data_IF_239537224233
#
_entry.id   IF_239537224233
#
_cell.length_a   1.000
_cell.length_b   1.000
_cell.length_c   1.000
_cell.angle_alpha   90.00
_cell.angle_beta   90.00
_cell.angle_gamma   90.00
#
_symmetry.space_group_name_H-M   'P 1'
#
loop_
_entity.id
_entity.type
_entity.pdbx_description
1 polymer ?
#
# COMPACT_ATOMS: atom_id res chain seq x y z
N UNK A 1 -28.52 1.12 73.15
CA UNK A 1 -28.79 -0.26 72.14
C UNK A 1 -27.68 0.40 70.85
N UNK A 2 -26.95 -0.82 70.76
CA UNK A 2 -25.99 0.01 68.88
C UNK A 2 -26.86 -0.98 68.01
N UNK A 3 -26.75 0.11 67.22
CA UNK A 3 -26.01 -0.89 65.83
C UNK A 3 -26.61 0.29 64.52
N UNK A 4 -25.98 0.66 63.71
CA UNK A 4 -24.80 0.77 63.05
C UNK A 4 -25.01 0.90 61.64
N UNK A 5 -23.95 1.17 61.26
CA UNK A 5 -23.65 1.97 59.49
C UNK A 5 -23.38 0.67 58.51
N UNK A 6 -24.22 0.60 57.48
CA UNK A 6 -23.39 -0.01 56.51
C UNK A 6 -23.81 0.64 55.17
N UNK A 7 -23.57 2.04 54.67
CA UNK A 7 -23.33 2.28 53.51
C UNK A 7 -22.35 1.27 52.27
N UNK A 8 -23.29 0.30 51.54
CA UNK A 8 -22.28 -0.60 50.66
C UNK A 8 -21.91 -0.09 49.14
N UNK A 9 -20.88 0.54 49.52
CA UNK A 9 -19.90 0.78 48.00
C UNK A 9 -20.23 -0.35 47.04
N UNK A 10 -20.77 -0.50 45.83
CA UNK A 10 -21.00 -1.63 45.43
C UNK A 10 -19.79 -0.53 43.95
N UNK A 11 -18.16 -0.85 44.52
CA UNK A 11 -17.35 -0.96 43.71
C UNK A 11 -17.55 -1.57 42.23
N UNK A 12 -18.16 -0.57 40.96
CA UNK A 12 -18.65 -1.86 39.61
C UNK A 12 -16.72 -2.29 39.23
N UNK A 13 -16.65 -3.65 39.47
CA UNK A 13 -15.40 -4.37 39.13
C UNK A 13 -15.22 -3.92 37.55
N UNK A 14 -16.25 -4.21 37.01
CA UNK A 14 -15.47 -3.72 35.41
C UNK A 14 -15.35 -2.72 34.49
N UNK A 15 -15.06 -1.74 35.13
CA UNK A 15 -14.33 -0.25 35.03
C UNK A 15 -13.30 -0.27 34.98
N UNK A 16 -12.34 -0.99 36.22
CA UNK A 16 -11.06 -0.79 36.18
C UNK A 16 -10.36 -1.83 35.38
N UNK A 17 -10.95 -2.85 34.19
CA UNK A 17 -10.42 -3.38 33.33
C UNK A 17 -10.20 -3.09 32.06
N UNK A 18 -10.64 -1.65 31.09
CA UNK A 18 -10.65 -0.75 30.13
C UNK A 18 -9.37 0.06 31.46
N UNK A 19 -8.39 -0.41 31.73
CA UNK A 19 -6.84 0.21 31.45
C UNK A 19 -6.91 0.93 29.89
N UNK A 20 -6.68 1.88 29.80
CA UNK A 20 -6.50 2.72 28.76
C UNK A 20 -5.05 1.90 28.45
N UNK A 21 -4.62 1.44 27.93
CA UNK A 21 -3.48 0.76 27.59
C UNK A 21 -2.93 2.52 26.67
N UNK A 22 -1.99 3.00 27.75
CA UNK A 22 -1.40 4.50 28.00
C UNK A 22 -1.10 4.64 26.02
N UNK A 23 -1.33 4.64 24.93
CA UNK A 23 -1.65 4.68 24.15
C UNK A 23 0.16 5.56 23.35
N UNK A 24 1.12 5.03 23.46
CA UNK A 24 2.11 4.88 22.83
C UNK A 24 2.23 5.87 22.24
N UNK A 25 2.70 7.13 22.52
CA UNK A 25 3.20 8.48 21.72
C UNK A 25 3.73 8.20 20.52
N UNK A 26 3.08 8.21 19.59
CA UNK A 26 3.76 8.57 18.13
C UNK A 26 4.89 9.27 17.62
N UNK A 27 6.05 8.69 17.46
CA UNK A 27 6.95 9.73 17.09
C UNK A 27 7.78 9.67 15.94
N UNK A 28 7.35 8.16 15.34
CA UNK A 28 7.47 8.25 13.58
C UNK A 28 6.35 7.68 12.99
N UNK A 29 5.88 8.48 11.79
CA UNK A 29 5.50 8.23 10.68
C UNK A 29 6.09 7.47 9.94
N UNK A 30 5.56 6.15 9.04
CA UNK A 30 6.60 6.23 7.47
C UNK A 30 4.73 6.03 6.74
N UNK A 31 4.73 6.93 5.47
CA UNK A 31 3.89 6.62 4.53
C UNK A 31 4.76 5.99 3.70
N UNK A 32 4.29 4.57 2.82
CA UNK A 32 4.71 3.50 2.15
C UNK A 32 3.95 3.47 1.01
N UNK A 33 4.57 3.84 -0.06
CA UNK A 33 3.50 3.14 -1.40
C UNK A 33 4.30 2.20 -2.05
N UNK A 34 4.00 0.93 -1.70
CA UNK A 34 4.71 -0.79 -2.24
C UNK A 34 4.84 -0.39 -3.71
N UNK A 35 5.99 -1.19 -3.93
CA UNK A 35 6.15 -1.71 -5.91
C UNK A 35 4.73 -1.88 -5.77
N UNK A 36 4.37 -1.71 -7.09
CA UNK A 36 3.06 -2.93 -7.62
C UNK A 36 3.82 -3.95 -7.76
N UNK A 37 3.20 -5.38 -7.90
CA UNK A 37 3.51 -6.23 -8.76
C UNK A 37 3.46 -5.79 -10.09
N UNK A 38 4.33 -5.20 -10.86
CA UNK A 38 4.70 -4.82 -11.91
C UNK A 38 3.88 -5.64 -13.22
N UNK A 39 3.14 -5.15 -14.03
CA UNK A 39 2.50 -5.85 -15.10
C UNK A 39 3.62 -4.85 -15.83
N UNK A 40 4.00 -4.24 -15.88
CA UNK A 40 5.75 -3.50 -16.53
C UNK A 40 6.52 -4.55 -16.90
N UNK A 41 6.48 -5.67 -16.01
CA UNK A 41 7.32 -7.18 -16.79
C UNK A 41 6.72 -7.58 -18.45
N UNK A 42 5.58 -7.34 -18.63
CA UNK A 42 4.77 -7.39 -19.59
C UNK A 42 4.84 -6.23 -20.76
N UNK A 43 4.33 -4.53 -20.21
CA UNK A 43 3.94 -3.46 -20.67
C UNK A 43 5.46 -2.92 -20.99
N UNK A 44 6.22 -3.34 -20.33
CA UNK A 44 7.94 -3.29 -20.95
C UNK A 44 8.70 -3.89 -22.05
N UNK A 45 7.47 -4.88 -22.25
CA UNK A 45 7.90 -5.53 -23.69
C UNK A 45 7.90 -5.32 -25.12
N UNK A 46 6.32 -4.32 -24.59
CA UNK A 46 5.61 -3.51 -26.11
C UNK A 46 6.51 -2.25 -25.76
N UNK A 47 7.48 -1.68 -25.22
CA UNK A 47 8.51 -0.27 -24.88
C UNK A 47 9.53 -0.50 -26.24
N UNK A 48 8.89 -1.11 -27.22
CA UNK A 48 9.52 -0.63 -29.13
C UNK A 48 8.14 -0.40 -29.65
N UNK A 49 7.51 -1.16 -29.30
CA UNK A 49 5.84 -0.33 -30.40
C UNK A 49 5.67 1.16 -30.82
N UNK A 50 5.17 1.11 -31.56
CA UNK A 50 4.59 2.39 -32.36
C UNK A 50 3.67 2.90 -31.61
N UNK A 51 3.54 4.11 -30.66
CA UNK A 51 2.68 4.52 -29.84
C UNK A 51 1.16 4.03 -30.20
N UNK A 52 0.53 4.37 -31.57
CA UNK A 52 -0.48 3.87 -31.53
C UNK A 52 -1.03 2.19 -31.06
N UNK A 53 0.04 1.64 -31.14
CA UNK A 53 -0.56 0.42 -30.53
C UNK A 53 0.21 -0.16 -29.84
N UNK A 54 0.89 1.01 -28.46
CA UNK A 54 0.96 0.84 -27.26
C UNK A 54 -0.41 1.68 -26.10
N UNK A 55 -0.96 1.97 -26.85
CA UNK A 55 -2.22 2.29 -26.60
C UNK A 55 -3.35 1.55 -26.68
N UNK A 56 -3.50 0.90 -27.65
CA UNK A 56 -4.39 -0.47 -28.21
C UNK A 56 -3.86 -1.88 -27.25
N UNK A 57 -2.89 -1.91 -27.05
CA UNK A 57 -2.37 -3.30 -26.46
C UNK A 57 -2.97 -2.68 -24.73
N UNK A 58 -2.18 -1.29 -24.63
CA UNK A 58 -2.74 -1.24 -23.29
C UNK A 58 -4.69 -1.69 -22.80
N UNK A 59 -5.02 -0.77 -23.73
CA UNK A 59 -6.39 -1.06 -23.52
C UNK A 59 -7.41 -2.87 -23.45
N UNK A 60 -6.45 -3.43 -24.50
CA UNK A 60 -6.73 -4.89 -24.16
C UNK A 60 -6.32 -5.65 -22.81
N UNK A 61 -5.02 -5.30 -22.50
CA UNK A 61 -4.77 -5.89 -21.12
C UNK A 61 -5.82 -5.42 -19.98
N UNK A 62 -5.72 -4.33 -20.11
CA UNK A 62 -6.69 -3.94 -19.06
C UNK A 62 -8.38 -4.06 -19.18
N UNK A 63 -8.64 -4.40 -20.59
CA UNK A 63 -10.22 -4.85 -20.36
C UNK A 63 -10.16 -6.81 -20.51
N UNK A 64 -8.53 -7.00 -20.45
CA UNK A 64 -8.54 -8.64 -19.69
C UNK A 64 -8.36 -9.07 -18.53
N UNK A 65 -7.81 -8.06 -17.79
CA UNK A 65 -7.37 -8.00 -16.53
C UNK A 65 -9.29 -7.56 -15.65
N UNK A 66 -9.83 -6.37 -16.28
CA UNK A 66 -11.31 -6.38 -15.93
C UNK A 66 -12.33 -7.46 -15.84
N UNK A 67 -11.96 -8.57 -16.96
CA UNK A 67 -12.89 -9.45 -17.17
C UNK A 67 -12.22 -11.10 -16.34
N UNK A 68 -11.19 -10.66 -14.92
CA UNK A 68 -11.39 -11.29 -14.08
C UNK A 68 -10.60 -12.58 -14.47
N UNK A 69 -9.90 -12.45 -15.69
CA UNK A 69 -9.10 -14.13 -16.74
C UNK A 69 -8.53 -14.45 -15.40
N UNK A 70 -8.07 -15.76 -15.57
CA UNK A 70 -7.11 -16.65 -15.02
C UNK A 70 -5.48 -16.22 -14.81
N UNK A 71 -4.77 -16.08 -13.75
CA UNK A 71 -3.56 -15.44 -13.90
C UNK A 71 -2.62 -16.16 -15.50
N UNK A 72 -2.82 -17.21 -15.34
CA UNK A 72 -2.24 -18.55 -16.12
C UNK A 72 -3.02 -17.67 -17.88
N UNK A 73 -4.21 -17.93 -18.04
CA UNK A 73 -4.60 -17.41 -19.18
C UNK A 73 -3.81 -16.20 -19.35
N UNK A 74 -3.89 -15.23 -18.91
CA UNK A 74 -3.06 -14.07 -19.12
C UNK A 74 -2.37 -13.97 -19.40
N UNK A 75 -1.00 -14.50 -18.44
CA UNK A 75 0.29 -14.39 -18.72
C UNK A 75 0.36 -15.29 -20.39
N UNK A 76 -0.42 -16.83 -20.64
CA UNK A 76 -0.25 -16.76 -22.14
C UNK A 76 -0.69 -16.09 -23.08
N UNK A 77 -1.56 -15.41 -23.10
CA UNK A 77 -2.07 -14.25 -24.09
C UNK A 77 -0.80 -13.26 -24.23
N UNK A 78 -0.61 -12.64 -23.19
CA UNK A 78 0.70 -11.77 -23.39
C UNK A 78 1.94 -12.31 -23.66
N UNK A 79 2.73 -13.82 -23.25
CA UNK A 79 3.96 -14.36 -24.03
C UNK A 79 3.26 -14.53 -25.41
N UNK A 80 2.12 -14.71 -25.98
CA UNK A 80 1.88 -14.66 -27.91
C UNK A 80 2.07 -13.57 -28.16
N UNK A 81 1.78 -12.45 -27.57
CA UNK A 81 1.38 -10.98 -28.25
C UNK A 81 2.63 -10.20 -28.22
N UNK A 82 3.66 -10.65 -27.74
CA UNK A 82 4.76 -10.35 -27.12
C UNK A 82 5.76 -11.21 -27.99
N UNK A 83 5.81 -12.28 -28.90
CA UNK A 83 6.43 -12.85 -30.07
C UNK A 83 6.05 -12.24 -31.29
N UNK A 84 5.10 -11.15 -31.66
CA UNK A 84 5.09 -10.33 -32.25
C UNK A 84 5.90 -8.86 -32.50
N UNK A 85 6.93 -8.93 -31.96
CA UNK A 85 7.70 -7.53 -31.28
C UNK A 85 8.48 -7.60 -32.83
N UNK A 86 8.47 -6.64 -33.74
CA UNK A 86 9.50 -5.89 -34.52
C UNK A 86 10.68 -5.69 -34.02
N UNK A 87 12.39 -6.09 -34.44
CA UNK A 87 13.41 -5.46 -33.62
C UNK A 87 13.35 -4.19 -34.01
N UNK A 88 13.49 -3.95 -32.74
CA UNK A 88 13.66 -1.91 -33.01
C UNK A 88 13.96 -1.37 -31.35
N UNK A 89 15.03 -0.19 -31.37
CA UNK A 89 16.18 0.30 -30.65
C UNK A 89 14.72 0.42 -29.43
N UNK A 90 15.96 -0.10 -27.99
CA UNK A 90 15.49 0.19 -26.79
C UNK A 90 14.82 2.25 -26.64
N UNK A 91 14.15 2.82 -26.51
CA UNK A 91 13.87 3.53 -26.25
C UNK A 91 13.56 3.79 -24.77
N UNK A 92 14.54 4.92 -24.32
CA UNK A 92 14.07 5.05 -23.07
C UNK A 92 13.46 6.51 -22.48
N UNK A 93 12.28 6.43 -23.90
CA UNK A 93 11.23 7.70 -22.95
C UNK A 93 10.48 6.97 -22.43
N UNK A 94 9.77 5.43 -22.77
CA UNK A 94 8.43 4.63 -22.30
C UNK A 94 8.56 4.33 -20.68
N UNK A 95 9.88 4.62 -19.85
CA UNK A 95 10.03 4.40 -18.80
C UNK A 95 9.21 5.82 -17.96
N UNK A 96 8.66 6.91 -18.81
CA UNK A 96 7.98 8.15 -18.03
C UNK A 96 6.41 7.56 -17.89
N UNK A 97 6.10 6.97 -18.01
CA UNK A 97 4.41 6.65 -18.48
C UNK A 97 4.13 5.31 -17.56
N UNK A 98 4.84 4.67 -17.45
CA UNK A 98 4.77 3.32 -16.66
C UNK A 98 5.28 3.54 -15.14
N UNK A 99 5.28 4.84 -14.57
CA UNK A 99 5.66 5.34 -13.30
C UNK A 99 3.90 5.85 -13.17
N UNK A 100 3.34 4.72 -12.36
CA UNK A 100 1.61 5.47 -11.28
C UNK A 100 1.59 6.76 -11.20
N UNK A 101 0.83 7.31 -11.28
CA UNK A 101 0.90 9.22 -11.78
C UNK A 101 1.43 9.18 -9.83
N UNK A 102 2.44 10.04 -9.66
CA UNK A 102 3.06 10.73 -8.38
C UNK A 102 2.37 10.69 -7.59
N UNK A 103 2.58 10.07 -6.25
CA UNK A 103 1.19 9.56 -5.22
C UNK A 103 0.97 11.14 -4.67
N UNK A 104 0.46 11.94 -5.03
CA UNK A 104 -0.10 13.10 -4.56
C UNK A 104 -1.12 13.02 -3.33
N UNK A 105 -1.58 11.82 -2.71
CA UNK A 105 -2.40 11.75 -1.65
C UNK A 105 -1.44 11.62 -0.76
N UNK A 106 -0.32 10.30 -0.70
CA UNK A 106 0.72 10.51 0.06
C UNK A 106 1.39 11.70 0.80
N UNK A 107 2.42 12.62 -0.56
CA UNK A 107 2.57 13.71 -0.33
C UNK A 107 1.36 14.35 0.61
N UNK A 108 0.27 14.60 0.30
CA UNK A 108 -0.79 15.51 0.86
C UNK A 108 -1.04 15.14 2.37
N UNK A 109 -1.21 13.94 2.62
CA UNK A 109 -1.22 13.04 3.89
C UNK A 109 0.33 13.69 4.80
N UNK A 110 1.18 13.11 4.04
CA UNK A 110 2.76 13.66 4.89
C UNK A 110 2.84 14.77 5.26
N UNK A 111 2.52 15.99 4.31
CA UNK A 111 2.36 17.17 4.82
C UNK A 111 1.40 17.82 5.68
N UNK A 112 -0.05 17.37 5.61
CA UNK A 112 -0.62 17.52 6.85
C UNK A 112 -0.20 17.25 8.22
N UNK A 113 0.14 15.39 8.13
CA UNK A 113 0.78 15.15 9.65
C UNK A 113 1.68 16.02 10.38
N UNK A 114 3.06 16.96 9.07
CA UNK A 114 4.10 17.01 9.58
C UNK A 114 3.54 18.64 10.02
N UNK A 115 2.64 19.22 9.63
CA UNK A 115 2.20 20.69 10.11
C UNK A 115 1.30 20.54 11.45
N UNK A 116 0.57 19.37 11.51
CA UNK A 116 -0.35 19.61 12.44
C UNK A 116 0.03 18.69 13.99
N UNK A 117 1.24 17.97 13.66
CA UNK A 117 1.67 17.01 14.66
C UNK A 117 3.27 17.72 14.98
N UNK A 118 3.85 18.86 15.38
CA UNK A 118 5.10 19.18 15.73
C UNK A 118 5.95 17.78 16.56
N UNK A 119 6.75 17.68 16.37
CA UNK A 119 7.60 16.55 17.14
C UNK A 119 7.57 15.22 16.40
N UNK A 120 6.49 14.79 14.97
CA UNK A 120 6.40 14.04 14.64
C UNK A 120 7.73 13.82 13.26
N UNK A 121 8.32 12.60 13.66
CA UNK A 121 8.84 12.49 12.28
C UNK A 121 8.07 12.02 10.73
N UNK A 122 8.07 12.15 9.80
CA UNK A 122 7.21 11.91 8.83
C UNK A 122 7.75 11.53 7.87
N UNK A 123 8.33 10.34 7.32
CA UNK A 123 9.23 9.70 6.46
C UNK A 123 8.10 9.09 5.03
N UNK A 124 8.76 8.81 3.72
CA UNK A 124 7.93 8.45 2.74
C UNK A 124 8.66 7.46 2.11
N UNK A 125 8.31 6.38 1.61
CA UNK A 125 9.05 5.15 1.50
C UNK A 125 8.36 5.03 -0.05
N UNK A 126 8.67 5.15 -1.34
CA UNK A 126 8.43 4.93 -2.31
C UNK A 126 8.83 4.40 -3.22
N UNK A 127 8.57 2.57 -3.01
CA UNK A 127 8.67 2.14 -3.69
C UNK A 127 7.81 2.03 -5.03
N UNK A 128 7.24 2.74 -5.58
CA UNK A 128 6.91 2.44 -7.22
C UNK A 128 8.08 3.30 -7.83
N UNK A 129 8.83 3.73 -7.60
CA UNK A 129 9.74 4.56 -8.10
C UNK A 129 11.11 4.67 -7.54
N UNK A 130 11.34 4.24 -6.93
CA UNK A 130 12.47 4.56 -5.48
C UNK A 130 13.22 3.28 -5.18
N UNK A 131 12.35 2.42 -4.45
CA UNK A 131 12.61 1.30 -3.45
C UNK A 131 12.05 0.16 -4.07
N UNK A 132 13.08 -0.88 -4.10
CA UNK A 132 12.14 -2.51 -4.07
C UNK A 132 11.34 -2.63 -2.91
N UNK A 133 10.77 -3.71 -3.40
CA UNK A 133 9.99 -4.07 -1.88
C UNK A 133 10.80 -4.95 -0.38
N UNK A 134 11.97 -5.23 -0.82
CA UNK A 134 12.78 -5.47 0.04
C UNK A 134 13.45 -4.55 1.05
N UNK A 135 13.57 -3.45 -0.18
CA UNK A 135 14.22 -2.63 0.54
C UNK A 135 12.89 -1.47 1.64
N UNK A 136 11.96 -1.15 0.91
CA UNK A 136 10.88 -1.26 1.75
C UNK A 136 10.81 -1.93 3.29
N UNK A 137 10.34 -3.30 3.19
CA UNK A 137 10.66 -3.79 4.40
C UNK A 137 11.53 -3.89 4.87
N UNK A 138 12.49 -3.37 4.86
CA UNK A 138 13.57 -3.52 6.04
C UNK A 138 13.77 -1.88 6.67
N UNK A 139 13.13 -1.05 5.44
CA UNK A 139 13.62 -0.10 6.34
C UNK A 139 12.16 0.56 7.25
N UNK A 140 11.27 -0.15 7.30
CA UNK A 140 10.13 -0.13 8.65
C UNK A 140 10.12 -0.36 9.94
N UNK A 141 10.55 1.42 10.26
CA UNK A 141 11.07 1.22 11.96
C UNK A 141 10.06 2.27 12.82
N UNK A 142 8.89 2.93 11.58
CA UNK A 142 7.59 3.70 12.55
C UNK A 142 6.71 3.30 13.13
N UNK A 143 6.47 3.88 14.44
CA UNK A 143 5.07 4.07 15.51
C UNK A 143 4.00 3.51 14.86
N UNK A 144 3.84 4.31 13.61
CA UNK A 144 2.55 4.14 12.91
C UNK A 144 3.08 4.34 11.33
N UNK A 145 2.33 3.30 10.61
CA UNK A 145 2.73 2.64 8.89
C UNK A 145 1.72 3.08 8.54
N UNK A 146 1.60 4.28 7.46
CA UNK A 146 0.23 4.29 6.61
C UNK A 146 0.99 3.87 5.22
N UNK A 147 -0.07 3.03 4.37
CA UNK A 147 0.17 1.96 3.00
C UNK A 147 -0.84 2.72 2.15
N UNK A 148 -0.42 2.79 1.01
CA UNK A 148 -0.79 3.68 -0.19
C UNK A 148 -1.33 2.43 -0.90
N UNK A 149 -2.29 1.92 -0.72
CA UNK A 149 -2.91 -0.05 -1.63
C UNK A 149 -3.06 0.60 -3.29
N UNK A 150 -2.56 0.04 -4.03
CA UNK A 150 -3.08 0.36 -5.37
C UNK A 150 -3.71 -0.82 -5.94
N UNK A 151 -4.16 -1.28 -6.79
CA UNK A 151 -5.04 -2.39 -7.15
C UNK A 151 -3.47 -3.35 -7.53
N UNK A 152 -2.69 -2.62 -8.43
CA UNK A 152 -1.55 -3.50 -8.83
C UNK A 152 -0.65 -4.14 -8.01
N UNK A 153 -0.94 -3.28 -6.45
CA UNK A 153 0.02 -3.63 -5.59
C UNK A 153 0.03 -4.16 -4.40
N UNK A 154 -1.88 -4.50 -4.21
CA UNK A 154 -2.58 -4.75 -3.24
C UNK A 154 -1.81 -6.23 -2.62
N UNK A 155 -1.53 -6.95 -3.25
CA UNK A 155 -0.48 -8.34 -2.35
C UNK A 155 0.79 -7.70 -1.40
N UNK A 156 1.29 -6.40 -2.25
CA UNK A 156 2.81 -6.11 -1.62
C UNK A 156 2.09 -5.09 -0.40
N UNK A 157 1.57 -4.41 -0.86
CA UNK A 157 0.75 -3.22 0.49
C UNK A 157 0.60 -4.40 1.53
N UNK A 158 -0.38 -5.72 1.57
CA UNK A 158 -0.56 -6.75 2.74
C UNK A 158 0.75 -7.08 2.82
N UNK A 159 1.73 -7.56 2.66
CA UNK A 159 2.93 -7.72 3.09
C UNK A 159 3.74 -6.86 3.30
N UNK A 160 3.94 -5.26 3.18
CA UNK A 160 4.09 -4.25 3.99
C UNK A 160 3.69 -4.54 5.29
N UNK A 161 2.24 -4.03 5.24
CA UNK A 161 1.17 -4.16 6.48
C UNK A 161 1.86 -5.40 7.67
N UNK A 162 2.16 -6.42 7.11
CA UNK A 162 2.27 -7.53 8.10
C UNK A 162 3.76 -7.16 8.85
N UNK A 163 4.69 -6.90 8.33
CA UNK A 163 5.82 -6.98 8.64
C UNK A 163 6.05 -5.36 9.50
N UNK A 164 5.22 -4.82 8.94
CA UNK A 164 5.16 -3.60 10.11
C UNK A 164 4.15 -3.45 11.00
N UNK A 165 3.32 -4.59 11.00
CA UNK A 165 2.27 -5.00 12.70
C UNK A 165 3.54 -6.04 13.55
N UNK A 166 4.08 -7.12 12.96
CA UNK A 166 5.28 -7.12 13.62
C UNK A 166 6.57 -6.91 14.17
N UNK A 167 7.12 -5.66 13.83
CA UNK A 167 7.79 -4.61 13.92
C UNK A 167 6.69 -3.76 15.22
N UNK A 168 5.94 -4.29 15.86
CA UNK A 168 4.75 -3.23 16.52
C UNK A 168 4.63 -1.92 16.05
N UNK A 169 4.41 -1.81 14.74
CA UNK A 169 3.89 -0.59 14.39
C UNK A 169 2.20 -0.95 14.31
N UNK A 170 1.52 0.30 14.34
CA UNK A 170 -0.02 0.82 14.36
C UNK A 170 0.26 0.82 12.60
N UNK A 171 -0.84 0.16 11.81
CA UNK A 171 -0.85 0.12 10.12
C UNK A 171 -2.12 0.63 9.97
N UNK A 172 -2.30 1.56 8.97
CA UNK A 172 -3.52 2.02 8.05
C UNK A 172 -3.27 1.95 6.90
N UNK A 173 -4.58 1.39 6.19
CA UNK A 173 -4.22 1.22 4.74
C UNK A 173 -5.83 2.27 4.25
N UNK A 174 -4.80 2.92 3.10
CA UNK A 174 -5.42 3.59 2.50
C UNK A 174 -5.01 3.45 1.14
N UNK A 175 -5.84 4.75 0.22
CA UNK A 175 -5.18 4.98 -1.45
C UNK A 175 -6.30 4.55 -2.04
N UNK A 176 -6.27 4.18 -3.26
CA UNK A 176 -7.41 4.41 -4.42
C UNK A 176 -7.87 3.01 -4.35
N UNK A 177 -7.36 2.17 -3.87
CA UNK A 177 -8.10 0.50 -3.75
C UNK A 177 -8.07 0.22 -2.43
N UNK A 178 -8.32 0.89 -1.19
CA UNK A 178 -8.44 0.47 0.01
C UNK A 178 -10.05 0.41 0.30
N UNK A 179 -10.43 -0.32 0.71
CA UNK A 179 -11.62 -0.69 0.89
C UNK A 179 -12.22 -1.24 2.49
N UNK A 180 -12.75 -0.92 2.89
CA UNK A 180 -13.78 -1.07 4.38
C UNK A 180 -13.75 -2.70 4.92
N UNK A 181 -13.30 -3.37 3.53
CA UNK A 181 -13.22 -4.83 3.52
C UNK A 181 -12.37 -5.52 4.51
N UNK A 182 -11.41 -5.11 4.71
CA UNK A 182 -10.44 -5.53 6.07
C UNK A 182 -10.87 -6.56 7.09
N UNK A 183 -12.22 -6.23 7.19
CA UNK A 183 -12.90 -7.24 8.18
C UNK A 183 -13.09 -8.60 7.28
N UNK A 184 -13.12 -8.87 6.43
CA UNK A 184 -13.76 -9.47 5.26
C UNK A 184 -12.54 -10.54 4.91
N UNK A 185 -11.29 -10.11 5.01
CA UNK A 185 -9.89 -10.45 4.20
C UNK A 185 -9.01 -11.00 4.98
N UNK A 186 -8.94 -10.64 6.01
CA UNK A 186 -8.17 -10.81 7.34
C UNK A 186 -8.79 -11.74 8.23
#
# INVERSE_FOLDING_TARGET
MRIGSLRVEMGNPGLKEMKMRASKKVEKVQLVLPPPRRPDTYLAQFAGWPHPLVRHARQIVFRLAEVAVSRDLFATMLQRLTRLRPPGRQDTYIAKFARWPQPLGILSVGTYTKQNNPGVEVEILDGNNVLTLEEVKSRIDADLVGISATAGGYDHAIEVAKVAKERGAKVVLGGAAATPLAREIL
#
